data_IF_761808412407
#
_entry.id   IF_761808412407
#
_cell.length_a   1.000
_cell.length_b   1.000
_cell.length_c   1.000
_cell.angle_alpha   90.00
_cell.angle_beta   90.00
_cell.angle_gamma   90.00
#
_symmetry.space_group_name_H-M   'P 1'
#
loop_
_entity.id
_entity.type
_entity.pdbx_description
1 polymer ?
#
# COMPACT_ATOMS: atom_id res chain seq x y z
N UNK A 1 -9.53 -9.76 24.18
CA UNK A 1 -8.90 -8.77 23.28
C UNK A 1 -7.46 -9.15 23.43
N UNK A 2 -7.13 -9.87 22.01
CA UNK A 2 -6.09 -10.40 22.21
C UNK A 2 -4.91 -9.04 21.01
N UNK A 3 -3.84 -8.59 21.69
CA UNK A 3 -2.97 -8.04 20.62
C UNK A 3 -1.42 -9.02 20.21
N UNK A 4 -1.43 -9.15 18.40
CA UNK A 4 -0.93 -9.70 17.99
C UNK A 4 0.21 -8.88 17.14
N UNK A 5 1.44 -8.97 16.85
CA UNK A 5 2.07 -8.15 16.29
C UNK A 5 2.04 -8.84 15.06
N UNK A 6 1.95 -8.53 13.32
CA UNK A 6 1.99 -9.20 12.31
C UNK A 6 2.73 -7.94 11.59
N UNK A 7 3.60 -8.86 10.59
CA UNK A 7 4.42 -7.85 9.72
C UNK A 7 3.96 -7.31 8.90
N UNK A 8 4.59 -6.81 7.89
CA UNK A 8 3.60 -6.15 6.45
C UNK A 8 3.54 -7.96 5.42
N UNK A 9 4.24 -8.21 4.83
CA UNK A 9 4.28 -8.98 4.32
C UNK A 9 3.45 -10.07 4.63
N UNK A 10 3.23 -10.39 6.47
CA UNK A 10 1.89 -11.24 6.33
C UNK A 10 0.42 -10.43 6.08
N UNK A 11 0.68 -9.51 6.37
CA UNK A 11 -0.66 -8.46 5.90
C UNK A 11 -0.68 -8.90 4.73
N UNK A 12 0.11 -8.44 3.67
CA UNK A 12 0.10 -8.54 2.14
C UNK A 12 -0.39 -9.62 1.52
N UNK A 13 0.37 -10.82 2.22
CA UNK A 13 -0.39 -12.08 2.00
C UNK A 13 -1.86 -12.63 2.31
N UNK A 14 -2.75 -12.29 3.14
CA UNK A 14 -3.69 -11.90 3.75
C UNK A 14 -4.78 -11.59 2.83
N UNK A 15 -4.18 -10.24 2.71
CA UNK A 15 -5.02 -9.21 1.10
C UNK A 15 -4.79 -10.13 0.19
N UNK A 16 -3.85 -10.23 -0.25
CA UNK A 16 -3.10 -10.85 -1.57
C UNK A 16 -3.96 -12.61 -1.84
N UNK A 17 -4.17 -13.40 -0.89
CA UNK A 17 -5.02 -14.27 -0.89
C UNK A 17 -6.75 -14.42 -0.37
N UNK A 18 -7.11 -13.23 -0.36
CA UNK A 18 -8.31 -12.51 0.32
C UNK A 18 -8.65 -12.77 1.57
N UNK A 19 -8.13 -13.64 2.31
CA UNK A 19 -8.26 -14.40 3.85
C UNK A 19 -8.92 -13.00 4.55
N UNK A 20 -8.47 -11.64 4.36
CA UNK A 20 -9.07 -10.43 4.69
C UNK A 20 -10.23 -9.58 3.85
N UNK A 21 -10.82 -9.22 4.93
CA UNK A 21 -11.96 -8.64 4.02
C UNK A 21 -12.59 -7.40 5.10
N UNK A 22 -13.22 -6.34 4.20
CA UNK A 22 -13.52 -5.13 5.09
C UNK A 22 -15.03 -5.15 4.68
N UNK A 23 -15.84 -5.00 6.32
CA UNK A 23 -17.17 -4.57 5.89
C UNK A 23 -17.62 -3.41 5.41
N UNK A 24 -19.35 -3.79 4.86
CA UNK A 24 -19.43 -2.39 3.63
C UNK A 24 -20.03 -2.11 4.56
N UNK A 25 -20.05 -1.15 6.23
CA UNK A 25 -20.36 0.30 6.61
C UNK A 25 -18.81 0.79 6.87
N UNK A 26 -17.68 0.32 6.55
CA UNK A 26 -16.13 0.87 6.21
C UNK A 26 -16.56 1.91 5.05
N UNK A 27 -16.38 3.37 5.70
CA UNK A 27 -16.28 4.36 4.52
C UNK A 27 -15.24 3.70 3.16
N UNK A 28 -15.69 5.05 2.20
CA UNK A 28 -14.39 4.73 1.22
C UNK A 28 -13.06 5.00 1.59
N UNK A 29 -12.21 5.24 0.55
CA UNK A 29 -11.17 5.41 0.66
C UNK A 29 -11.24 6.77 0.59
N UNK A 30 -10.33 7.81 2.07
CA UNK A 30 -10.52 9.09 2.10
C UNK A 30 -9.44 9.89 2.85
N UNK A 31 -8.01 8.83 2.41
CA UNK A 31 -6.78 9.33 2.69
C UNK A 31 -6.70 10.48 1.45
N UNK A 32 -5.82 11.34 1.50
CA UNK A 32 -5.08 12.40 0.23
C UNK A 32 -3.76 11.81 0.26
N UNK A 33 -3.01 12.39 -0.83
CA UNK A 33 -1.72 12.09 -1.38
C UNK A 33 -0.69 12.14 -0.05
N UNK A 34 -0.95 13.27 0.84
CA UNK A 34 0.32 13.73 1.89
C UNK A 34 0.07 12.95 2.95
N UNK A 35 -1.07 12.26 3.35
CA UNK A 35 -1.49 10.93 4.63
C UNK A 35 -0.57 9.91 3.96
N UNK A 36 -0.83 9.40 2.87
CA UNK A 36 -0.59 8.52 2.15
C UNK A 36 1.44 8.25 1.95
N UNK A 37 2.05 9.80 1.96
CA UNK A 37 3.27 9.87 1.74
C UNK A 37 3.90 9.70 3.22
N UNK A 38 2.75 10.32 4.44
CA UNK A 38 3.42 10.71 5.43
C UNK A 38 3.42 9.11 6.19
N UNK A 39 2.88 8.28 5.97
CA UNK A 39 2.85 6.81 5.52
C UNK A 39 3.41 5.97 5.64
N UNK A 40 3.90 6.14 4.21
CA UNK A 40 5.35 5.32 3.53
C UNK A 40 6.58 6.02 4.33
N UNK A 41 6.46 7.02 4.17
CA UNK A 41 7.84 7.61 5.29
C UNK A 41 7.94 7.00 6.61
N UNK A 42 6.60 7.56 7.37
CA UNK A 42 7.10 6.73 8.63
C UNK A 42 7.08 4.87 8.63
N UNK A 43 6.73 3.82 7.35
CA UNK A 43 6.95 2.84 7.12
C UNK A 43 8.68 2.05 7.14
N UNK A 44 9.24 3.56 6.07
CA UNK A 44 10.72 3.09 5.84
C UNK A 44 11.52 3.65 6.58
N UNK A 45 10.96 4.52 7.81
CA UNK A 45 11.85 5.09 8.88
C UNK A 45 11.50 4.18 10.23
N UNK A 46 10.79 2.88 9.95
CA UNK A 46 10.77 1.71 10.93
C UNK A 46 9.49 2.42 12.37
N UNK A 47 9.33 3.67 11.73
CA UNK A 47 7.86 4.38 12.94
C UNK A 47 6.98 3.13 13.08
N UNK A 48 5.83 3.32 14.37
CA UNK A 48 5.04 2.97 14.90
C UNK A 48 3.88 3.68 13.90
N UNK A 49 3.22 2.80 13.17
CA UNK A 49 2.02 3.43 12.25
C UNK A 49 0.99 3.04 12.86
N UNK A 50 0.78 2.74 13.87
CA UNK A 50 -0.32 2.24 14.82
C UNK A 50 -1.01 0.62 15.22
N UNK A 51 -2.12 0.74 14.98
CA UNK A 51 -2.59 -0.91 15.58
C UNK A 51 -3.66 -0.95 14.28
N UNK A 52 -3.93 -2.30 14.40
CA UNK A 52 -5.06 -2.47 13.12
C UNK A 52 -6.21 -3.35 14.33
N UNK A 53 -7.74 -3.24 13.88
CA UNK A 53 -8.18 -4.04 14.47
C UNK A 53 -8.91 -5.15 13.53
N UNK A 54 -9.06 -6.40 13.96
CA UNK A 54 -9.62 -7.40 13.14
C UNK A 54 -10.73 -8.14 14.01
N UNK A 55 -11.52 -8.60 12.92
CA UNK A 55 -12.29 -9.31 13.93
C UNK A 55 -11.93 -11.25 12.75
N UNK A 56 -11.69 -12.35 13.57
CA UNK A 56 -11.69 -13.55 13.36
C UNK A 56 -12.95 -14.00 13.10
N UNK A 57 -12.75 -14.47 11.90
CA UNK A 57 -14.20 -14.89 11.69
C UNK A 57 -14.37 -16.98 11.44
N UNK A 58 -14.85 -17.00 11.96
CA UNK A 58 -15.71 -18.68 12.22
C UNK A 58 -16.34 -19.45 10.81
N UNK A 59 -17.33 -20.27 10.58
CA UNK A 59 -17.60 -20.35 9.67
C UNK A 59 -18.95 -19.57 8.94
N UNK A 60 -19.12 -18.82 9.35
CA UNK A 60 -20.09 -17.84 8.84
C UNK A 60 -19.33 -16.29 8.98
N UNK A 61 -19.58 -15.88 8.09
CA UNK A 61 -19.39 -13.95 7.93
C UNK A 61 -20.38 -13.35 8.74
N UNK A 62 -20.49 -12.67 9.56
CA UNK A 62 -21.36 -12.09 10.03
C UNK A 62 -21.70 -10.79 9.28
N UNK A 63 -21.16 -10.02 8.08
CA UNK A 63 -21.08 -9.39 7.52
C UNK A 63 -21.06 -9.48 6.19
N UNK A 64 -22.14 -8.03 5.30
CA UNK A 64 -21.58 -8.25 3.97
C UNK A 64 -20.40 -7.67 3.75
N UNK A 65 -19.68 -7.90 3.01
CA UNK A 65 -17.90 -7.75 3.00
C UNK A 65 -17.64 -7.22 1.48
N UNK A 66 -16.46 -6.68 1.58
CA UNK A 66 -16.08 -6.73 0.29
C UNK A 66 -14.71 -6.59 0.12
N UNK A 67 -13.34 -6.88 -0.92
CA UNK A 67 -12.21 -6.45 -0.67
C UNK A 67 -11.56 -5.05 -0.73
N UNK A 68 -10.19 -5.46 -0.03
CA UNK A 68 -9.64 -4.49 -0.10
C UNK A 68 -9.58 -3.56 -1.62
N UNK A 69 -9.62 -2.21 -1.60
CA UNK A 69 -9.99 -1.58 -3.12
C UNK A 69 -8.17 -2.12 -3.78
N UNK A 70 -8.06 -2.21 -5.19
CA UNK A 70 -7.11 -3.12 -6.22
C UNK A 70 -6.80 -4.32 -5.37
N UNK A 71 -7.41 -5.01 -4.64
CA UNK A 71 -7.01 -6.35 -3.85
C UNK A 71 -8.44 -7.60 -4.81
N UNK A 72 -7.87 -8.87 -4.70
CA UNK A 72 -8.33 -10.02 -5.85
C UNK A 72 -9.83 -10.12 -5.13
N UNK A 73 -10.74 -9.88 -6.17
CA UNK A 73 -11.98 -10.29 -5.93
C UNK A 73 -12.62 -11.63 -5.23
N UNK A 74 -11.51 -13.03 -5.54
CA UNK A 74 -11.61 -14.38 -5.89
C UNK A 74 -10.39 -14.45 -5.25
N UNK A 75 -10.17 -16.04 -4.12
CA UNK A 75 -9.12 -16.17 -3.57
C UNK A 75 -9.74 -17.27 -1.80
N UNK A 76 -8.72 -17.34 -1.25
CA UNK A 76 -9.10 -18.36 -0.16
C UNK A 76 -10.63 -18.17 0.70
N UNK A 77 -11.04 -18.77 1.78
CA UNK A 77 -11.94 -19.08 2.60
C UNK A 77 -11.35 -17.44 3.70
N UNK A 78 -12.11 -16.48 3.82
CA UNK A 78 -12.15 -15.08 4.49
C UNK A 78 -12.01 -16.17 5.83
N UNK A 79 -10.89 -15.60 6.57
CA UNK A 79 -10.86 -15.74 8.13
C UNK A 79 -10.87 -14.48 8.94
N UNK A 80 -11.21 -13.13 7.80
CA UNK A 80 -10.65 -12.12 9.00
C UNK A 80 -11.76 -11.14 7.92
N UNK A 81 -12.03 -10.06 9.14
CA UNK A 81 -12.53 -9.10 8.54
C UNK A 81 -11.90 -7.40 9.18
N UNK A 82 -11.59 -6.67 8.81
CA UNK A 82 -10.88 -5.40 8.98
C UNK A 82 -11.98 -3.93 9.52
N UNK A 83 -11.84 -3.84 11.08
CA UNK A 83 -12.45 -3.17 11.48
C UNK A 83 -11.94 -1.99 11.63
N UNK A 84 -11.10 -1.83 11.56
CA UNK A 84 -10.03 -0.54 11.87
C UNK A 84 -8.74 -0.34 11.36
N UNK A 85 -7.79 0.36 10.81
CA UNK A 85 -7.11 0.67 10.35
C UNK A 85 -7.18 0.23 8.86
N UNK A 86 -8.52 0.51 8.14
CA UNK A 86 -8.32 0.40 6.76
C UNK A 86 -7.72 1.43 5.79
N UNK A 87 -7.60 2.48 6.03
CA UNK A 87 -7.12 3.34 5.08
C UNK A 87 -5.56 3.43 5.31
N UNK A 88 -5.17 2.81 6.09
CA UNK A 88 -3.18 2.54 6.09
C UNK A 88 -3.29 1.36 5.51
N UNK A 89 -3.69 0.02 5.71
CA UNK A 89 -3.55 -0.92 5.05
C UNK A 89 -4.03 -0.66 3.69
N UNK A 90 -5.24 -0.21 3.20
CA UNK A 90 -5.45 0.41 1.39
C UNK A 90 -4.08 0.91 0.68
N UNK A 91 -3.85 2.23 1.50
CA UNK A 91 -2.43 2.76 0.94
C UNK A 91 -1.45 2.42 0.72
N UNK A 92 -1.06 1.36 2.13
CA UNK A 92 0.17 0.47 1.47
C UNK A 92 0.13 -0.24 0.63
N UNK A 93 -0.69 -1.07 0.57
CA UNK A 93 -1.31 -2.17 -0.60
C UNK A 93 -1.67 -1.44 -1.78
N UNK A 94 -1.69 0.01 -2.28
CA UNK A 94 -2.03 0.72 -3.51
C UNK A 94 -0.63 1.18 -4.09
N UNK A 95 -0.18 1.71 -2.61
CA UNK A 95 0.94 2.16 -3.23
C UNK A 95 2.09 1.35 -3.86
N UNK A 96 2.26 0.07 -3.31
CA UNK A 96 3.24 -0.94 -3.73
C UNK A 96 2.65 -1.79 -4.83
N UNK A 97 1.28 -1.64 -5.14
CA UNK A 97 1.24 -2.21 -6.54
C UNK A 97 1.50 -0.87 -7.64
N UNK A 98 1.46 0.49 -7.15
CA UNK A 98 1.26 1.59 -8.30
C UNK A 98 0.21 1.81 -8.81
N UNK A 99 -1.27 1.52 -8.44
CA UNK A 99 -2.05 1.37 -9.15
C UNK A 99 -3.00 2.64 -8.44
N UNK A 100 -2.61 3.63 -8.17
CA UNK A 100 -3.17 4.86 -8.25
C UNK A 100 -2.69 5.77 -9.40
N UNK A 101 -4.12 5.88 -10.18
CA UNK A 101 -4.09 6.71 -11.45
C UNK A 101 -3.48 7.89 -11.42
N UNK A 102 -3.54 8.71 -10.95
CA UNK A 102 -2.96 10.13 -10.45
C UNK A 102 -1.63 10.18 -9.96
N UNK A 103 -0.92 9.13 -9.02
CA UNK A 103 -0.12 9.49 -8.45
C UNK A 103 0.79 8.04 -8.97
N UNK A 104 2.24 8.57 -8.99
CA UNK A 104 3.21 7.28 -8.41
C UNK A 104 3.91 7.70 -7.66
N UNK A 105 4.68 6.90 -6.43
CA UNK A 105 5.20 7.16 -4.53
C UNK A 105 6.86 6.37 -4.93
N UNK A 106 7.48 7.17 -5.10
CA UNK A 106 8.97 7.25 -5.16
C UNK A 106 9.44 6.77 -3.53
N UNK A 107 11.05 6.73 -3.57
CA UNK A 107 12.02 6.89 -2.38
C UNK A 107 12.50 7.61 -3.18
N UNK A 108 13.08 9.13 -2.59
CA UNK A 108 14.30 9.72 -2.91
C UNK A 108 15.98 8.99 -2.24
N UNK A 109 16.36 8.86 -3.55
CA UNK A 109 17.77 8.36 -2.65
C UNK A 109 18.88 9.62 -2.61
N UNK A 110 19.11 10.17 -1.21
CA UNK A 110 20.40 10.93 -0.82
C UNK A 110 21.28 10.49 -0.51
N UNK A 111 22.58 11.27 -1.39
CA UNK A 111 23.66 10.77 -1.50
C UNK A 111 24.20 10.21 0.35
N UNK A 112 25.14 9.23 0.02
CA UNK A 112 26.15 8.50 1.27
C UNK A 112 26.31 8.98 2.43
N UNK A 113 26.47 10.18 2.28
CA UNK A 113 27.21 11.42 3.45
C UNK A 113 26.31 12.13 4.48
N UNK A 114 25.37 11.61 4.44
CA UNK A 114 24.18 12.25 5.71
C UNK A 114 23.42 11.20 6.09
N UNK A 115 23.17 11.75 7.76
CA UNK A 115 22.25 11.38 8.18
C UNK A 115 20.46 11.88 7.66
N UNK A 116 20.46 11.49 6.72
CA UNK A 116 19.44 11.93 5.99
C UNK A 116 18.25 10.37 5.54
N UNK A 117 17.05 10.80 6.68
CA UNK A 117 16.03 9.87 6.53
C UNK A 117 15.16 9.84 5.07
N UNK A 118 14.91 8.65 5.19
CA UNK A 118 14.07 8.67 3.69
C UNK A 118 13.12 9.27 3.50
N UNK A 119 12.85 9.65 2.20
CA UNK A 119 12.06 10.98 1.73
C UNK A 119 11.36 10.05 1.15
N UNK A 120 9.62 10.31 0.96
CA UNK A 120 9.12 9.66 0.06
C UNK A 120 8.12 10.77 -1.23
N UNK A 121 8.48 10.41 -2.09
CA UNK A 121 7.82 11.69 -3.35
C UNK A 121 6.82 11.11 -4.06
N UNK A 122 5.65 11.99 -3.59
CA UNK A 122 4.50 11.43 -4.51
C UNK A 122 4.21 12.36 -5.74
N UNK A 123 4.92 11.85 -6.71
CA UNK A 123 5.04 12.53 -8.43
C UNK A 123 3.37 12.20 -8.42
N UNK A 124 2.74 13.67 -9.10
CA UNK A 124 1.43 13.80 -9.79
C UNK A 124 1.91 13.06 -11.35
N UNK A 125 0.19 12.43 -11.93
CA UNK A 125 0.45 11.86 -13.25
C UNK A 125 -1.05 11.93 -13.47
N UNK A 126 -1.16 12.47 -15.19
CA UNK A 126 -2.06 12.99 -15.62
C UNK A 126 -1.88 12.18 -17.06
N UNK A 127 -3.08 12.31 -17.48
CA UNK A 127 -3.46 11.43 -19.15
C UNK A 127 -3.14 12.66 -20.21
N UNK A 128 -2.79 12.86 -20.94
CA UNK A 128 -2.66 13.72 -22.35
C UNK A 128 -2.20 13.19 -23.62
N UNK A 129 -3.02 13.23 -24.89
CA UNK A 129 -2.51 12.47 -25.71
C UNK A 129 -2.79 10.91 -25.81
N UNK A 130 -3.87 10.26 -24.76
CA UNK A 130 -3.31 9.01 -24.76
C UNK A 130 -2.34 8.07 -23.74
N UNK A 131 -1.30 9.05 -23.33
CA UNK A 131 0.11 8.99 -22.58
C UNK A 131 0.17 9.54 -21.11
N UNK A 132 0.47 9.22 -20.50
CA UNK A 132 0.73 8.93 -18.68
C UNK A 132 1.87 10.45 -18.97
N UNK A 133 1.20 11.39 -18.06
CA UNK A 133 2.73 12.64 -17.98
C UNK A 133 3.04 12.19 -16.44
N UNK A 134 4.21 12.67 -16.34
CA UNK A 134 4.88 13.19 -17.20
C UNK A 134 5.70 12.02 -18.01
N UNK A 135 6.35 12.03 -18.56
CA UNK A 135 6.98 10.48 -19.19
C UNK A 135 8.00 10.09 -18.61
N UNK A 136 8.97 10.75 -18.05
CA UNK A 136 10.06 10.47 -17.55
C UNK A 136 9.90 9.50 -16.38
N UNK A 137 8.64 9.60 -15.37
CA UNK A 137 8.14 9.17 -14.53
C UNK A 137 7.98 7.31 -14.87
N UNK A 138 7.89 6.87 -16.07
CA UNK A 138 7.85 5.25 -16.46
C UNK A 138 9.48 4.87 -17.27
N UNK A 139 9.85 5.95 -17.36
CA UNK A 139 11.70 5.90 -17.62
C UNK A 139 12.38 5.27 -16.64
N UNK A 140 13.01 4.42 -16.62
CA UNK A 140 13.95 3.65 -15.31
C UNK A 140 15.24 4.52 -15.40
N UNK A 141 15.95 5.38 -16.49
CA UNK A 141 16.70 6.19 -16.42
C UNK A 141 16.88 7.47 -15.96
N UNK A 142 15.66 7.71 -16.70
CA UNK A 142 15.34 9.48 -16.24
C UNK A 142 14.84 9.10 -14.67
N UNK A 143 14.42 8.45 -14.28
CA UNK A 143 13.84 8.15 -12.74
C UNK A 143 15.65 7.90 -11.63
N UNK A 144 16.42 7.36 -12.08
CA UNK A 144 17.48 7.09 -11.92
C UNK A 144 18.18 8.58 -11.71
N UNK A 145 18.68 9.04 -12.93
CA UNK A 145 19.27 10.29 -12.88
C UNK A 145 18.40 11.48 -11.94
N UNK A 146 16.96 11.14 -11.57
CA UNK A 146 16.45 12.25 -10.52
C UNK A 146 16.80 11.71 -9.21
N UNK A 147 17.73 10.61 -9.28
CA UNK A 147 17.89 9.82 -7.73
C UNK A 147 16.28 8.89 -7.00
N UNK A 148 15.04 8.96 -7.83
CA UNK A 148 14.18 8.20 -7.64
C UNK A 148 14.00 7.17 -7.79
N UNK A 149 13.36 5.70 -7.10
CA UNK A 149 13.45 5.15 -6.75
C UNK A 149 11.89 4.45 -6.94
N UNK A 150 11.53 3.71 -7.60
CA UNK A 150 9.56 3.33 -7.82
C UNK A 150 9.31 2.80 -6.34
N UNK A 151 8.56 3.08 -5.81
CA UNK A 151 8.02 2.04 -4.28
C UNK A 151 7.51 0.75 -4.54
N UNK A 152 6.81 1.08 -5.64
CA UNK A 152 6.45 -0.75 -6.24
C UNK A 152 7.91 -1.66 -6.03
N UNK A 153 8.90 -1.09 -6.24
CA UNK A 153 10.03 -2.15 -5.76
C UNK A 153 10.19 -2.78 -5.22
N UNK A 154 9.13 -2.52 -3.98
CA UNK A 154 9.69 -2.84 -2.52
C UNK A 154 8.68 -3.72 -1.86
N UNK A 155 7.51 -4.53 -3.23
CA UNK A 155 6.58 -4.53 -2.96
C UNK A 155 7.09 -6.25 -1.76
N UNK A 156 6.53 -6.63 -0.80
CA UNK A 156 6.78 -8.12 -0.39
C UNK A 156 7.20 -9.10 -0.86
N UNK A 157 5.80 -8.65 -1.65
CA UNK A 157 5.15 -10.72 -2.25
C UNK A 157 6.08 -10.62 -3.65
N UNK A 158 6.58 -9.83 -3.90
CA UNK A 158 7.79 -10.11 -5.61
C UNK A 158 8.69 -10.86 -5.07
N UNK A 159 9.42 -12.00 -4.31
CA UNK A 159 9.95 -12.57 -4.04
C UNK A 159 9.20 -14.00 -4.55
N UNK A 160 8.17 -14.46 -4.72
CA UNK A 160 6.90 -15.56 -5.51
C UNK A 160 7.26 -15.45 -6.82
N UNK A 161 7.88 -14.47 -7.60
CA UNK A 161 8.05 -14.15 -8.70
C UNK A 161 9.69 -14.77 -9.28
N UNK A 162 10.42 -15.12 -8.81
CA UNK A 162 11.51 -15.47 -9.31
C UNK A 162 11.47 -17.45 -9.20
#
# INVERSE_FOLDING_TARGET
>A
MEARNRTLPAWFTRVQTRQIMLPRFQRMEAWGYREITDLLEAVLRGLPIGSVLILEVGDEIPFVCRPIASAPHTGERVTELLLDGQQRLTAIWRALHNNYEERTYYIRITSNDSDDEPEVVSQSRWYKNGRRYPIWADDPSACWEKRLVPIHLLRPDAEAEI
#
